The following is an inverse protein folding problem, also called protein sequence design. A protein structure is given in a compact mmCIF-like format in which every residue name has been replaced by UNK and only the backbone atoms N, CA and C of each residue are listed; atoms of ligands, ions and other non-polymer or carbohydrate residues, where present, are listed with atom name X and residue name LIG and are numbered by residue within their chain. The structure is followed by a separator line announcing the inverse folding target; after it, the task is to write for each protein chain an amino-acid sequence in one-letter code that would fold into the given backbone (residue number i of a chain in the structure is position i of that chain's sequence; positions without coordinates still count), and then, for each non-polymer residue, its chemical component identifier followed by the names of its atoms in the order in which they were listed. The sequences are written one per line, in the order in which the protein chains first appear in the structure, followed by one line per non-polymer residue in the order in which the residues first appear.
data_IF_203700084153
#
_entry.id   IF_203700084153
#
_cell.length_a   1.000
_cell.length_b   1.000
_cell.length_c   1.000
_cell.angle_alpha   90.00
_cell.angle_beta   90.00
_cell.angle_gamma   90.00
#
_symmetry.space_group_name_H-M   'P 1'
#
loop_
_entity.id
_entity.type
_entity.pdbx_description
1 polymer ?
#
# COMPACT_ATOMS: atom_id res chain seq x y z
N UNK A 1 -32.36 39.29 -7.49
CA UNK A 1 -31.43 39.09 -8.42
C UNK A 1 -30.60 40.17 -7.97
N UNK A 2 -29.14 39.79 -7.82
CA UNK A 2 -27.94 40.47 -6.91
C UNK A 2 -28.08 41.87 -8.09
N UNK A 3 -27.37 42.75 -7.35
CA UNK A 3 -27.59 44.13 -8.56
C UNK A 3 -26.01 43.83 -9.00
N UNK A 4 -24.87 43.19 -8.40
CA UNK A 4 -23.69 42.90 -9.16
C UNK A 4 -23.02 41.24 -8.61
N UNK A 5 -21.92 40.74 -10.15
CA UNK A 5 -21.69 39.83 -9.79
C UNK A 5 -21.36 39.18 -8.14
N UNK A 6 -21.97 37.72 -7.85
CA UNK A 6 -21.43 37.21 -6.82
C UNK A 6 -20.00 36.40 -6.89
N UNK A 7 -18.88 36.52 -6.27
CA UNK A 7 -17.80 34.96 -6.09
C UNK A 7 -18.41 34.18 -4.83
N UNK A 8 -18.24 33.06 -6.04
CA UNK A 8 -18.21 31.70 -5.11
C UNK A 8 -17.29 31.23 -5.08
N UNK A 9 -16.72 30.63 -3.91
CA UNK A 9 -15.64 29.90 -3.52
C UNK A 9 -15.60 28.89 -2.83
N UNK A 10 -15.01 27.66 -3.28
CA UNK A 10 -15.60 26.32 -2.95
C UNK A 10 -14.43 25.66 -3.38
N UNK A 11 -14.58 23.89 -2.21
CA UNK A 11 -13.86 23.32 -2.73
C UNK A 11 -14.62 22.34 -3.30
N UNK A 12 -13.83 21.49 -4.33
CA UNK A 12 -14.82 19.70 -4.81
C UNK A 12 -13.55 18.64 -4.22
N UNK A 13 -14.20 17.83 -3.78
CA UNK A 13 -14.05 16.27 -3.33
C UNK A 13 -14.01 15.24 -4.03
N UNK A 14 -13.69 14.44 -4.49
CA UNK A 14 -13.88 13.33 -5.11
C UNK A 14 -13.01 11.95 -4.45
N UNK A 15 -13.46 10.97 -4.08
CA UNK A 15 -12.72 9.61 -4.34
C UNK A 15 -13.10 8.26 -4.99
N UNK A 16 -11.85 7.59 -5.34
CA UNK A 16 -12.74 6.23 -5.97
C UNK A 16 -11.63 5.22 -5.47
N UNK A 17 -12.12 4.07 -5.70
CA UNK A 17 -11.21 2.25 -5.33
C UNK A 17 -11.18 2.04 -6.70
N UNK A 18 -10.02 1.32 -6.78
CA UNK A 18 -9.28 0.77 -7.81
C UNK A 18 -8.73 -0.29 -7.45
N UNK A 19 -8.89 -1.63 -8.28
CA UNK A 19 -8.12 -3.06 -8.24
C UNK A 19 -6.80 -2.79 -8.13
N UNK A 20 -6.24 -3.33 -7.06
CA UNK A 20 -4.68 -3.86 -7.39
C UNK A 20 -4.55 -4.04 -8.67
N UNK A 21 -3.05 -4.25 -9.05
CA UNK A 21 -2.47 -4.53 -10.39
C UNK A 21 -0.68 -5.01 -10.21
N UNK A 22 -0.27 -4.47 -8.80
CA UNK A 22 0.59 -5.15 -8.24
C UNK A 22 0.71 -6.16 -7.14
N UNK A 23 1.59 -6.89 -6.75
CA UNK A 23 1.55 -7.34 -5.20
C UNK A 23 3.35 -7.21 -4.90
N UNK A 24 3.49 -6.70 -3.67
CA UNK A 24 5.07 -7.15 -3.28
C UNK A 24 5.04 -8.11 -2.39
N UNK A 25 5.66 -9.02 -2.55
CA UNK A 25 5.31 -10.17 -0.98
C UNK A 25 6.41 -10.16 -0.49
N UNK A 26 6.51 -9.40 0.41
CA UNK A 26 8.02 -9.65 1.66
C UNK A 26 8.04 -10.85 2.33
N UNK A 27 9.89 -11.66 1.95
CA UNK A 27 10.41 -12.54 2.26
C UNK A 27 10.98 -12.58 3.70
N UNK A 28 11.06 -13.22 4.46
CA UNK A 28 12.36 -13.36 5.46
C UNK A 28 13.08 -14.89 5.52
N UNK A 29 14.09 -14.69 5.81
CA UNK A 29 14.70 -16.31 6.34
C UNK A 29 14.81 -15.88 7.94
N UNK A 30 15.06 -16.45 8.63
CA UNK A 30 15.74 -16.54 9.97
C UNK A 30 15.93 -17.59 10.88
N UNK A 31 17.13 -17.52 11.27
CA UNK A 31 17.35 -19.11 11.97
C UNK A 31 18.61 -18.55 13.12
N UNK A 32 18.39 -19.17 14.51
CA UNK A 32 18.76 -18.99 15.56
C UNK A 32 19.75 -20.22 16.49
N UNK A 33 20.46 -20.46 16.79
CA UNK A 33 22.13 -21.15 17.23
C UNK A 33 22.51 -21.00 18.10
N UNK A 34 23.45 -21.85 19.10
CA UNK A 34 24.17 -21.33 19.97
C UNK A 34 25.34 -21.18 19.08
N UNK A 35 25.79 -21.48 18.34
CA UNK A 35 26.48 -21.30 17.37
C UNK A 35 26.81 -20.24 16.02
N UNK A 36 27.36 -19.45 15.73
CA UNK A 36 27.73 -18.79 14.48
C UNK A 36 27.15 -20.02 13.23
N UNK A 37 27.92 -20.81 13.05
CA UNK A 37 27.62 -22.20 11.72
C UNK A 37 26.49 -22.78 12.16
N UNK A 38 25.75 -23.00 13.03
CA UNK A 38 24.59 -23.42 13.34
C UNK A 38 23.63 -22.50 13.23
N UNK A 39 23.48 -21.34 13.42
CA UNK A 39 22.69 -20.31 12.73
C UNK A 39 22.94 -20.44 11.38
N UNK A 40 24.09 -20.29 10.72
CA UNK A 40 24.52 -19.45 9.39
C UNK A 40 23.65 -20.52 8.24
N UNK A 41 24.80 -22.04 8.38
CA UNK A 41 24.24 -23.06 7.52
C UNK A 41 23.18 -23.10 6.96
N UNK A 42 21.95 -23.67 8.07
CA UNK A 42 20.67 -23.29 7.76
C UNK A 42 19.92 -22.20 6.82
N UNK A 43 20.15 -20.78 7.36
CA UNK A 43 20.00 -19.44 6.66
C UNK A 43 20.34 -19.52 5.47
N UNK A 44 21.77 -20.24 4.91
CA UNK A 44 22.45 -20.18 3.71
C UNK A 44 21.44 -21.25 2.63
N UNK A 45 21.67 -22.33 3.15
CA UNK A 45 20.10 -23.35 2.83
C UNK A 45 19.36 -23.21 2.60
N UNK A 46 18.13 -22.24 3.24
CA UNK A 46 16.99 -22.12 2.73
C UNK A 46 16.76 -20.68 2.27
N UNK A 47 18.15 -19.38 2.54
CA UNK A 47 17.91 -18.38 1.09
C UNK A 47 18.22 -19.07 -0.19
N UNK A 48 19.05 -20.51 -0.54
CA UNK A 48 19.39 -20.87 -1.98
C UNK A 48 18.12 -21.31 -2.34
N UNK A 49 17.61 -22.16 -1.50
CA UNK A 49 16.04 -22.64 -2.05
C UNK A 49 15.10 -21.66 -2.32
N UNK A 50 14.98 -20.70 -1.40
CA UNK A 50 13.84 -19.14 -1.77
C UNK A 50 14.59 -18.76 -2.93
N UNK A 51 15.87 -19.06 -3.28
CA UNK A 51 15.76 -18.30 -4.59
C UNK A 51 15.98 -19.10 -5.83
N UNK A 52 15.82 -20.16 -5.99
CA UNK A 52 15.40 -21.34 -6.43
C UNK A 52 14.57 -21.64 -7.08
N UNK A 53 13.67 -21.22 -5.86
CA UNK A 53 12.14 -21.11 -6.22
C UNK A 53 11.21 -19.92 -6.77
N UNK A 54 12.28 -18.64 -6.37
CA UNK A 54 11.88 -17.02 -7.08
C UNK A 54 12.39 -17.64 -8.76
N UNK A 55 13.61 -18.03 -8.67
CA UNK A 55 13.73 -18.44 -10.47
C UNK A 55 12.64 -19.16 -11.09
N UNK A 56 12.52 -20.25 -10.24
CA UNK A 56 11.78 -21.11 -11.62
C UNK A 56 9.96 -20.21 -11.58
N UNK A 57 9.36 -19.35 -10.71
CA UNK A 57 8.66 -18.88 -10.88
C UNK A 57 8.70 -18.33 -11.80
N UNK A 58 9.75 -17.12 -11.49
CA UNK A 58 10.35 -15.92 -12.54
C UNK A 58 10.50 -17.15 -14.39
N UNK A 59 10.41 -17.53 -14.33
CA UNK A 59 11.08 -18.44 -15.87
C UNK A 59 9.86 -18.80 -16.42
N UNK A 60 8.97 -19.02 -15.69
CA UNK A 60 7.45 -19.13 -16.06
C UNK A 60 6.93 -18.63 -17.47
N UNK A 61 6.44 -19.23 -18.28
CA UNK A 61 6.13 -18.42 -19.69
C UNK A 61 5.19 -16.97 -19.47
N UNK A 62 4.26 -16.93 -18.55
CA UNK A 62 3.35 -15.80 -18.26
C UNK A 62 4.59 -14.86 -17.58
N UNK A 63 5.65 -15.07 -17.33
CA UNK A 63 6.68 -13.94 -16.56
C UNK A 63 5.90 -13.23 -15.28
N UNK A 64 5.19 -14.25 -14.22
CA UNK A 64 4.33 -13.86 -13.23
C UNK A 64 5.57 -12.40 -12.09
N UNK A 65 6.43 -12.50 -12.34
CA UNK A 65 7.52 -11.78 -11.68
C UNK A 65 7.91 -10.68 -12.58
N UNK A 66 7.80 -9.22 -12.19
CA UNK A 66 8.03 -8.19 -12.65
C UNK A 66 10.10 -7.92 -12.49
N UNK A 67 10.04 -8.16 -10.57
CA UNK A 67 11.26 -7.99 -10.36
C UNK A 67 11.54 -8.74 -8.73
N UNK A 68 12.85 -8.93 -8.75
CA UNK A 68 12.55 -9.66 -7.10
C UNK A 68 13.97 -9.02 -6.29
N UNK A 69 14.33 -9.29 -5.23
CA UNK A 69 16.08 -9.33 -4.30
C UNK A 69 15.93 -10.19 -3.20
N UNK A 70 16.98 -10.98 -3.09
CA UNK A 70 16.96 -11.53 -1.73
C UNK A 70 18.78 -11.06 -1.37
N UNK A 71 18.71 -10.10 -0.08
CA UNK A 71 19.70 -9.70 0.83
C UNK A 71 20.65 -10.81 0.49
N UNK A 72 21.58 -10.45 0.71
CA UNK A 72 22.79 -11.33 1.60
C UNK A 72 23.04 -11.72 3.23
N UNK A 73 22.97 -12.91 3.10
CA UNK A 73 22.83 -13.44 4.68
C UNK A 73 23.81 -12.62 5.60
N UNK A 74 22.87 -11.97 6.62
CA UNK A 74 23.80 -11.21 7.68
C UNK A 74 23.35 -11.95 9.23
N UNK A 75 24.29 -11.82 9.85
CA UNK A 75 25.19 -12.51 10.80
C UNK A 75 24.72 -11.18 12.30
N UNK A 76 24.16 -11.91 13.40
CA UNK A 76 23.61 -11.29 14.35
C UNK A 76 24.36 -11.73 15.51
N UNK A 77 24.28 -11.46 16.92
CA UNK A 77 24.14 -12.01 18.20
C UNK A 77 23.40 -11.27 19.11
N UNK A 78 22.46 -11.85 19.65
CA UNK A 78 22.62 -11.19 21.04
C UNK A 78 22.22 -12.44 22.71
N UNK A 79 21.83 -11.33 23.80
CA UNK A 79 21.72 -12.66 24.97
C UNK A 79 20.38 -12.47 25.38
N UNK A 80 19.49 -13.33 25.37
CA UNK A 80 18.07 -13.31 26.14
C UNK A 80 18.24 -13.05 27.67
N UNK A 81 16.94 -11.95 28.02
CA UNK A 81 16.79 -11.53 29.40
C UNK A 81 16.98 -12.81 30.62
N UNK A 82 17.23 -12.58 31.62
CA UNK A 82 16.51 -13.36 32.09
C UNK A 82 16.27 -12.33 33.62
N UNK A 83 15.14 -13.17 34.04
CA UNK A 83 14.71 -12.30 35.06
C UNK A 83 15.17 -12.27 36.34
N UNK A 84 15.71 -13.49 36.73
CA UNK A 84 16.86 -12.74 38.14
C UNK A 84 17.89 -11.83 38.14
N UNK A 85 18.66 -11.40 36.77
CA UNK A 85 19.27 -10.47 35.75
C UNK A 85 20.57 -11.43 35.63
N UNK A 86 20.63 -12.89 35.70
CA UNK A 86 21.69 -13.59 35.53
C UNK A 86 22.17 -13.73 33.68
N UNK A 87 23.67 -14.00 33.58
CA UNK A 87 23.79 -13.37 32.37
C UNK A 87 23.66 -14.95 31.44
N UNK A 88 22.74 -15.11 30.51
CA UNK A 88 23.02 -15.58 29.79
C UNK A 88 23.80 -15.86 28.38
N UNK A 89 24.02 -17.08 27.89
CA UNK A 89 25.19 -17.05 26.86
C UNK A 89 24.15 -16.59 25.60
N UNK A 90 25.10 -16.09 24.77
CA UNK A 90 25.03 -15.28 23.48
C UNK A 90 24.05 -16.59 22.33
N UNK A 91 23.01 -15.72 22.04
CA UNK A 91 22.57 -16.96 21.00
C UNK A 91 23.13 -16.00 19.33
N UNK A 92 22.85 -16.84 18.76
CA UNK A 92 23.63 -16.49 17.50
C UNK A 92 22.24 -16.11 16.51
N UNK A 93 22.19 -15.17 15.41
CA UNK A 93 20.90 -15.28 14.64
C UNK A 93 21.64 -14.76 13.11
N UNK A 94 21.28 -15.93 12.15
CA UNK A 94 21.42 -15.22 10.62
C UNK A 94 20.13 -15.13 10.09
N UNK A 95 19.89 -13.75 9.49
CA UNK A 95 19.15 -13.68 8.39
C UNK A 95 19.11 -13.36 7.13
N UNK A 96 18.31 -13.57 6.24
CA UNK A 96 18.08 -12.91 5.02
C UNK A 96 16.69 -12.50 4.45
N UNK A 97 16.50 -10.73 4.25
CA UNK A 97 15.46 -10.61 3.59
C UNK A 97 15.49 -9.75 1.89
N UNK A 98 13.97 -9.99 1.80
CA UNK A 98 13.92 -9.90 0.08
C UNK A 98 12.51 -9.51 -0.43
N UNK A 99 12.00 -9.09 -1.59
CA UNK A 99 10.81 -9.05 -1.94
C UNK A 99 10.90 -9.46 -3.39
N UNK A 100 9.77 -10.19 -3.78
CA UNK A 100 9.25 -10.56 -4.79
C UNK A 100 8.32 -9.35 -5.12
N UNK A 101 8.30 -8.62 -6.62
CA UNK A 101 7.24 -7.89 -6.92
C UNK A 101 6.35 -8.73 -8.21
N UNK A 102 5.17 -8.91 -7.89
CA UNK A 102 4.75 -9.73 -9.37
C UNK A 102 3.56 -9.00 -9.82
N UNK A 103 3.70 -9.24 -11.39
CA UNK A 103 2.55 -8.09 -12.70
C UNK A 103 1.35 -9.19 -12.38
N UNK A 104 1.21 -10.54 -11.96
CA UNK A 104 0.40 -11.80 -11.77
C UNK A 104 -0.22 -11.90 -10.31
N UNK A 105 -1.29 -11.45 -10.01
CA UNK A 105 -2.19 -11.52 -8.56
C UNK A 105 -1.97 -13.38 -8.92
N UNK A 106 -2.88 -14.07 -9.57
CA UNK A 106 -2.80 -15.49 -9.65
C UNK A 106 -1.81 -16.00 -9.14
N UNK A 107 -0.42 -15.79 -9.42
CA UNK A 107 1.09 -16.53 -9.55
C UNK A 107 1.22 -16.19 -7.50
N UNK A 108 0.52 -15.28 -6.82
CA UNK A 108 0.88 -14.98 -5.77
C UNK A 108 0.87 -15.96 -4.69
N UNK A 109 -0.72 -16.20 -4.69
CA UNK A 109 -0.78 -17.85 -3.32
C UNK A 109 0.09 -18.68 -4.00
N UNK A 110 0.10 -19.56 -5.19
CA UNK A 110 1.03 -20.68 -4.97
C UNK A 110 2.59 -20.38 -4.57
N UNK A 111 2.55 -19.15 -4.89
CA UNK A 111 4.22 -18.92 -4.54
C UNK A 111 4.12 -18.40 -2.83
N UNK A 112 3.33 -18.11 -2.20
CA UNK A 112 3.47 -18.21 -1.36
C UNK A 112 3.33 -20.01 -0.11
N UNK A 113 2.55 -20.62 -0.90
CA UNK A 113 2.61 -21.75 -0.30
C UNK A 113 3.68 -23.17 -0.16
N UNK A 114 4.50 -22.34 -1.77
CA UNK A 114 5.83 -22.86 -1.84
C UNK A 114 7.14 -22.36 -1.06
N UNK A 115 6.78 -21.15 -1.16
CA UNK A 115 7.71 -20.45 0.08
C UNK A 115 7.63 -20.70 1.74
N UNK A 116 6.27 -21.04 1.64
CA UNK A 116 6.04 -20.85 3.31
C UNK A 116 6.54 -22.82 3.35
N UNK A 117 6.50 -23.57 2.92
CA UNK A 117 6.87 -24.95 2.87
C UNK A 117 8.71 -24.75 3.03
N UNK A 118 9.53 -23.78 3.02
CA UNK A 118 10.99 -23.95 3.18
C UNK A 118 11.36 -23.64 4.51
N UNK A 119 11.94 -24.42 5.43
CA UNK A 119 12.46 -24.39 6.67
C UNK A 119 12.86 -22.96 6.89
N UNK A 120 12.51 -21.75 7.92
CA UNK A 120 12.64 -20.89 8.41
C UNK A 120 12.63 -19.98 7.20
N UNK A 121 12.00 -19.95 6.34
CA UNK A 121 10.89 -18.90 5.38
C UNK A 121 10.05 -18.20 6.26
N UNK A 122 9.66 -17.07 6.20
CA UNK A 122 8.55 -16.04 6.84
C UNK A 122 7.89 -15.51 5.93
N UNK A 123 6.71 -15.38 5.19
CA UNK A 123 6.34 -14.79 4.47
C UNK A 123 5.56 -13.81 5.31
N UNK A 124 6.39 -12.46 5.49
CA UNK A 124 5.77 -11.07 6.15
C UNK A 124 4.58 -10.36 5.33
N UNK A 125 4.27 -9.24 5.01
CA UNK A 125 3.70 -8.48 4.49
C UNK A 125 3.50 -8.70 3.26
N UNK A 126 2.26 -8.69 2.31
CA UNK A 126 1.82 -8.40 1.28
C UNK A 126 1.22 -6.79 0.59
N UNK A 127 2.50 -6.30 -0.18
CA UNK A 127 2.20 -5.05 -0.59
C UNK A 127 1.13 -4.79 -1.76
N UNK A 128 -0.34 -4.51 -1.72
CA UNK A 128 -1.14 -4.45 -2.70
C UNK A 128 -1.08 -3.15 -3.34
N UNK A 129 -0.57 -2.95 -5.04
CA UNK A 129 -0.11 -1.50 -5.51
C UNK A 129 -1.05 -1.43 -6.73
N UNK A 130 -0.82 -0.05 -7.43
CA UNK A 130 -1.29 0.46 -8.55
C UNK A 130 0.24 0.69 -9.44
N UNK A 131 0.54 0.29 -10.22
CA UNK A 131 1.58 0.63 -11.45
C UNK A 131 1.47 2.17 -11.39
N UNK A 132 2.80 2.92 -11.61
CA UNK A 132 2.42 4.31 -11.94
C UNK A 132 2.15 5.16 -12.59
N UNK A 133 1.68 4.42 -14.22
CA UNK A 133 0.63 4.73 -14.91
C UNK A 133 -0.28 4.91 -15.14
N UNK A 134 -0.82 3.42 -14.04
CA UNK A 134 -2.29 3.33 -13.94
C UNK A 134 -2.72 3.74 -12.13
N UNK A 135 -1.76 4.68 -11.57
CA UNK A 135 -2.08 5.45 -11.04
C UNK A 135 -1.90 6.94 -11.27
N UNK A 136 -1.06 7.39 -11.80
CA UNK A 136 -1.54 8.44 -13.04
C UNK A 136 -2.66 8.85 -13.58
N UNK A 137 -3.34 7.94 -14.10
CA UNK A 137 -4.63 7.75 -14.72
C UNK A 137 -5.88 7.85 -14.17
N UNK A 138 -5.95 7.02 -12.91
CA UNK A 138 -6.49 6.77 -11.67
C UNK A 138 -6.63 8.46 -11.03
N UNK A 139 -5.28 8.73 -10.57
CA UNK A 139 -5.38 10.39 -10.38
C UNK A 139 -6.14 11.63 -11.42
N UNK A 140 -6.00 11.14 -12.55
CA UNK A 140 -6.50 12.33 -13.38
C UNK A 140 -8.06 12.16 -13.38
N UNK A 141 -8.33 11.10 -13.39
CA UNK A 141 -10.06 10.52 -13.25
C UNK A 141 -10.70 11.20 -12.01
N UNK A 142 -10.27 10.84 -11.06
CA UNK A 142 -10.36 11.90 -9.67
C UNK A 142 -10.21 13.12 -9.55
N UNK A 143 -9.41 13.61 -10.20
CA UNK A 143 -9.07 15.21 -10.44
C UNK A 143 -10.54 15.47 -11.26
N UNK A 144 -10.89 14.83 -12.60
CA UNK A 144 -11.53 15.33 -12.87
C UNK A 144 -13.18 14.87 -12.01
N UNK A 145 -13.46 14.31 -11.63
CA UNK A 145 -14.84 14.00 -10.72
C UNK A 145 -14.52 15.23 -9.65
N UNK A 146 -13.43 15.56 -8.80
CA UNK A 146 -13.14 17.02 -8.14
C UNK A 146 -13.43 17.61 -8.49
N UNK A 147 -13.34 18.40 -9.83
CA UNK A 147 -13.67 19.66 -10.22
C UNK A 147 -15.13 19.76 -10.94
N UNK A 148 -15.52 18.04 -11.17
CA UNK A 148 -17.20 18.16 -11.30
C UNK A 148 -18.02 17.84 -9.79
N UNK A 149 -17.56 17.86 -9.12
CA UNK A 149 -18.21 18.10 -7.55
C UNK A 149 -17.96 19.61 -6.85
N UNK A 150 -16.99 20.36 -7.43
CA UNK A 150 -16.91 21.77 -7.51
C UNK A 150 -17.39 22.68 -7.98
N UNK A 151 -17.90 22.23 -9.04
CA UNK A 151 -18.65 22.94 -10.09
C UNK A 151 -20.64 22.85 -10.09
N UNK A 152 -20.41 21.16 -9.41
CA UNK A 152 -22.07 20.91 -9.04
C UNK A 152 -22.47 21.94 -7.82
N UNK A 153 -21.69 21.86 -7.15
CA UNK A 153 -21.47 22.96 -5.76
C UNK A 153 -21.76 24.30 -5.84
N UNK A 154 -21.16 24.78 -7.14
CA UNK A 154 -21.25 26.53 -7.36
C UNK A 154 -22.42 26.93 -7.97
N UNK A 155 -22.95 25.93 -8.73
CA UNK A 155 -24.20 26.06 -9.33
C UNK A 155 -25.52 26.07 -8.33
N UNK A 156 -25.29 25.11 -7.78
CA UNK A 156 -26.46 25.10 -6.68
C UNK A 156 -26.38 26.06 -5.25
N UNK A 157 -25.25 26.54 -5.55
CA UNK A 157 -25.42 27.95 -4.66
C UNK A 157 -25.52 28.94 -5.64
N UNK A 158 -25.08 29.14 -7.32
CA UNK A 158 -25.87 30.33 -8.06
C UNK A 158 -27.88 29.77 -8.06
N UNK A 159 -27.99 29.14 -8.54
CA UNK A 159 -29.41 28.73 -7.76
C UNK A 159 -30.06 28.91 -7.12
N UNK A 160 -29.67 28.81 -5.74
CA UNK A 160 -30.19 29.27 -4.52
C UNK A 160 -30.32 30.84 -4.06
N UNK A 161 -28.95 31.30 -4.74
CA UNK A 161 -29.13 33.11 -4.80
C UNK A 161 -30.26 33.56 -6.13
N UNK A 162 -30.84 33.00 -7.04
CA UNK A 162 -31.42 33.36 -8.07
C UNK A 162 -30.44 34.16 -9.08
N UNK A 163 -29.57 33.70 -9.11
CA UNK A 163 -28.59 34.12 -10.87
C UNK A 163 -29.13 32.57 -11.59
N UNK A 164 -28.64 33.73 -12.54
CA UNK A 164 -28.87 32.67 -13.99
C UNK A 164 -27.70 32.13 -14.44
N UNK A 165 -26.46 32.76 -14.68
CA UNK A 165 -24.71 32.53 -15.16
C UNK A 165 -24.09 32.14 -14.05
N UNK A 166 -23.24 31.38 -14.61
CA UNK A 166 -22.01 31.24 -13.53
C UNK A 166 -20.79 31.27 -15.03
N UNK A 167 -19.51 31.42 -13.87
CA UNK A 167 -18.34 31.02 -15.02
C UNK A 167 -17.40 30.83 -13.86
N UNK A 168 -16.84 29.94 -14.35
CA UNK A 168 -15.03 29.61 -13.58
C UNK A 168 -14.37 30.64 -13.35
N UNK A 169 -13.66 30.92 -13.06
CA UNK A 169 -12.46 32.64 -12.93
C UNK A 169 -11.22 31.85 -12.08
N UNK A 170 -11.38 30.82 -11.62
CA UNK A 170 -9.73 30.14 -11.25
C UNK A 170 -10.38 28.66 -10.76
N UNK A 171 -9.31 27.71 -10.78
CA UNK A 171 -9.16 26.53 -10.18
C UNK A 171 -7.55 26.70 -9.91
N UNK A 172 -7.83 25.79 -8.76
CA UNK A 172 -6.57 25.48 -8.17
C UNK A 172 -6.19 24.31 -7.45
N UNK A 173 -4.85 23.51 -7.01
CA UNK A 173 -4.71 22.92 -6.12
C UNK A 173 -4.75 23.17 -4.69
N UNK A 174 -5.48 22.98 -3.57
CA UNK A 174 -5.65 23.16 -2.37
C UNK A 174 -4.64 23.99 -1.66
N UNK A 175 -5.37 25.35 -1.35
CA UNK A 175 -4.58 26.19 -0.61
C UNK A 175 -3.69 26.85 -1.04
N UNK A 176 -3.94 27.24 -2.86
CA UNK A 176 -3.41 27.93 -3.66
C UNK A 176 -4.20 29.27 -4.28
N UNK A 177 -5.46 28.59 -4.29
CA UNK A 177 -6.50 29.79 -4.64
C UNK A 177 -6.92 31.43 -3.85
N UNK A 178 -6.07 31.43 -2.38
CA UNK A 178 -5.68 32.21 -1.73
C UNK A 178 -4.52 32.46 -1.14
N UNK A 179 -4.02 33.20 -1.26
CA UNK A 179 -2.48 33.29 -1.02
C UNK A 179 -2.57 33.62 0.67
N UNK A 180 -2.17 32.54 1.18
CA UNK A 180 -2.07 32.53 3.05
C UNK A 180 -3.24 31.97 3.74
N UNK A 181 -3.97 31.25 3.37
CA UNK A 181 -4.94 30.64 3.79
C UNK A 181 -5.17 28.67 2.84
N UNK A 182 -4.23 28.23 3.75
CA UNK A 182 -4.69 26.66 3.40
C UNK A 182 -5.47 26.62 4.33
N UNK A 183 -6.96 26.02 3.50
CA UNK A 183 -7.85 24.73 4.44
C UNK A 183 -7.31 24.01 5.19
N UNK A 184 -7.22 24.10 6.33
CA UNK A 184 -6.79 23.31 7.26
C UNK A 184 -7.68 21.82 7.39
N UNK A 185 -7.27 21.30 6.15
CA UNK A 185 -7.58 19.64 5.89
C UNK A 185 -7.19 18.97 7.10
N UNK A 186 -7.88 18.73 7.89
CA UNK A 186 -7.35 17.56 8.91
C UNK A 186 -6.86 16.83 8.30
N UNK A 187 -5.78 16.53 9.34
CA UNK A 187 -5.01 15.10 9.47
C UNK A 187 -6.15 13.88 8.73
N UNK A 188 -5.26 12.85 7.55
CA UNK A 188 -6.49 11.83 7.16
C UNK A 188 -6.53 10.43 8.75
N UNK A 189 -7.58 11.09 8.60
CA UNK A 189 -8.31 9.68 10.20
C UNK A 189 -7.65 8.19 9.83
N UNK A 190 -6.86 7.83 10.39
CA UNK A 190 -6.13 6.50 10.40
C UNK A 190 -7.06 5.89 11.66
N UNK A 191 -8.09 5.29 10.64
CA UNK A 191 -9.06 4.40 11.12
C UNK A 191 -7.75 2.74 12.06
N UNK A 192 -7.63 3.06 13.12
CA UNK A 192 -7.41 2.05 13.79
C UNK A 192 -7.97 0.29 13.28
N UNK A 193 -7.72 -0.29 12.36
CA UNK A 193 -8.48 -1.86 12.68
C UNK A 193 -8.26 -2.64 13.59
N UNK A 194 -9.12 -3.52 14.36
CA UNK A 194 -8.96 -4.48 15.91
C UNK A 194 -8.64 -5.51 15.33
N UNK A 195 -7.47 -5.79 16.52
CA UNK A 195 -6.77 -7.03 16.28
C UNK A 195 -8.05 -8.62 16.76
N UNK A 196 -8.16 -9.45 15.94
CA UNK A 196 -8.97 -10.62 16.22
C UNK A 196 -8.25 -11.87 16.29
N UNK A 197 -8.30 -12.41 17.71
CA UNK A 197 -7.99 -13.88 18.21
C UNK A 197 -8.31 -14.61 17.44
N UNK A 198 -7.71 -16.28 17.52
CA UNK A 198 -7.46 -17.22 17.19
C UNK A 198 -8.44 -18.69 16.51
N UNK A 199 -7.97 -19.00 15.97
CA UNK A 199 -9.10 -20.48 15.27
C UNK A 199 -8.15 -21.74 15.24
N UNK A 200 -8.54 -22.72 15.80
CA UNK A 200 -7.74 -23.82 15.67
C UNK A 200 -8.20 -24.89 14.27
N UNK A 201 -6.86 -25.41 14.44
CA UNK A 201 -6.55 -26.59 13.15
C UNK A 201 -7.87 -27.35 12.71
N UNK A 202 -8.40 -27.98 11.12
CA UNK A 202 -8.23 -29.10 10.21
C UNK A 202 -8.20 -29.47 9.42
N UNK A 203 -7.39 -30.20 9.13
CA UNK A 203 -6.78 -30.51 7.59
C UNK A 203 -7.67 -31.18 6.60
N UNK A 204 -7.67 -29.85 5.61
CA UNK A 204 -7.56 -29.96 4.36
C UNK A 204 -6.90 -28.96 3.48
N UNK A 205 -5.61 -28.49 3.13
CA UNK A 205 -5.46 -27.58 2.82
C UNK A 205 -6.02 -26.63 1.72
N UNK A 206 -6.98 -25.87 1.79
CA UNK A 206 -7.81 -24.77 0.97
C UNK A 206 -6.52 -24.35 0.43
N UNK A 207 -6.88 -24.00 -1.26
CA UNK A 207 -5.67 -23.12 -1.90
C UNK A 207 -6.02 -21.80 -0.68
N UNK A 208 -4.95 -20.56 -0.65
CA UNK A 208 -5.48 -19.67 -0.40
C UNK A 208 -5.66 -18.45 -1.32
N UNK A 209 -7.06 -18.53 -0.47
CA UNK A 209 -7.92 -17.07 -1.31
C UNK A 209 -7.35 -16.08 -1.18
N UNK A 210 -6.65 -15.36 -1.98
CA UNK A 210 -6.20 -13.94 -1.73
C UNK A 210 -7.14 -12.67 -2.22
N UNK A 211 -7.73 -12.20 -0.95
CA UNK A 211 -8.81 -10.85 -1.54
C UNK A 211 -8.05 -9.59 -1.18
N UNK A 212 -7.33 -9.16 -2.34
CA UNK A 212 -6.61 -7.78 -1.98
C UNK A 212 -7.90 -6.53 -1.93
N UNK A 213 -7.64 -5.93 -0.62
CA UNK A 213 -8.23 -4.50 -0.64
C UNK A 213 -8.22 -3.58 -2.01
N UNK A 214 -9.06 -3.28 -2.45
CA UNK A 214 -9.23 -1.92 -3.69
C UNK A 214 -8.23 -0.54 -2.72
N UNK A 215 -7.57 -0.17 -3.71
CA UNK A 215 -6.57 1.03 -3.45
C UNK A 215 -7.50 2.39 -3.30
N UNK A 216 -7.83 3.25 -2.63
CA UNK A 216 -7.97 4.28 -2.43
C UNK A 216 -7.13 4.94 -3.39
N UNK A 217 -8.08 6.27 -4.30
CA UNK A 217 -7.46 7.79 -4.65
C UNK A 217 -8.26 8.87 -4.56
N UNK A 218 -7.72 9.44 -3.61
CA UNK A 218 -8.37 10.98 -3.30
C UNK A 218 -7.96 11.93 -4.54
N UNK A 219 -8.72 13.11 -4.94
CA UNK A 219 -8.08 14.34 -5.09
C UNK A 219 -9.14 15.13 -4.72
N UNK A 220 -8.20 16.92 -4.40
CA UNK A 220 -9.21 17.81 -4.12
C UNK A 220 -8.46 18.86 -5.02
N UNK A 221 -9.85 19.68 -4.77
CA UNK A 221 -9.25 21.09 -5.78
C UNK A 221 -10.53 22.33 -5.02
N UNK A 222 -9.71 23.10 -5.34
CA UNK A 222 -10.56 24.53 -5.02
C UNK A 222 -10.84 25.15 -6.44
N UNK A 223 -11.86 25.90 -6.23
CA UNK A 223 -12.74 26.53 -7.52
C UNK A 223 -13.48 28.07 -7.24
N UNK A 224 -13.09 28.82 -7.82
CA UNK A 224 -13.77 30.26 -8.23
C UNK A 224 -14.46 30.12 -8.75
N UNK A 225 -15.93 31.07 -8.56
CA UNK A 225 -16.74 31.29 -9.45
C UNK A 225 -17.14 32.71 -9.69
N UNK A 226 -17.90 33.22 -10.29
CA UNK A 226 -18.64 34.59 -10.88
C UNK A 226 -20.28 33.81 -10.91
N UNK A 227 -21.11 34.46 -10.30
CA UNK A 227 -22.67 34.26 -10.53
C UNK A 227 -22.99 35.76 -10.95
N UNK A 228 -23.77 35.64 -11.73
CA UNK A 228 -24.88 36.85 -11.90
C UNK A 228 -26.29 36.50 -12.43
#
# INVERSE_FOLDING_TARGET
MPTNPVTITVTGHANRTFAPNRCVVHVSVAFDGATRAEAANPAAKSAAALTELIRTVAKHPQHPIRRWSLDQVQHSRYRPYHPNGKKLPWNYQSTASGSVTFRDASAVAPFIDQASAIEGVDVGRLEWKLTRKIRTKALAQVRDLAVRDALAKAEGYTQSLGCRRIEAVALADPGMLNGGQRPDYGAPSMRMMAASAPAHDTAERPAIELTPEPIHVSADVEARFEAS
#
